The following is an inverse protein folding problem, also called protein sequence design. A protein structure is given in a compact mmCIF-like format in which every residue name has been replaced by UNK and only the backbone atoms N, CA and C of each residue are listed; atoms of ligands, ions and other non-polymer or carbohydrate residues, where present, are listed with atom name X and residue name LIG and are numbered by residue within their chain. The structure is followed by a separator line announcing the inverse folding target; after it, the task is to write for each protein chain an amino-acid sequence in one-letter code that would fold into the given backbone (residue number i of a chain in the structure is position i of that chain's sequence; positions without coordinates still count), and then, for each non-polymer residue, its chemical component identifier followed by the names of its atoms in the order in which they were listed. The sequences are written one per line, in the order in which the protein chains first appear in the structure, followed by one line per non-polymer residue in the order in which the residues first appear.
data_IF_585658663654
#
_entry.id   IF_585658663654
#
_cell.length_a   1.000
_cell.length_b   1.000
_cell.length_c   1.000
_cell.angle_alpha   90.00
_cell.angle_beta   90.00
_cell.angle_gamma   90.00
#
_symmetry.space_group_name_H-M   'P 1'
#
loop_
_entity.id
_entity.type
_entity.pdbx_description
1 polymer ?
#
# COMPACT_ATOMS: atom_id res chain seq x y z
N UNK A 1 -26.02 2.67 10.90
CA UNK A 1 -24.60 3.20 10.60
C UNK A 1 -23.81 1.45 10.34
N UNK A 2 -22.42 1.76 9.61
CA UNK A 2 -21.66 1.24 9.30
C UNK A 2 -20.09 0.71 10.46
N UNK A 3 -20.01 -0.32 10.79
CA UNK A 3 -18.82 -0.67 11.44
C UNK A 3 -17.38 -1.06 10.44
N UNK A 4 -16.39 -0.24 10.58
CA UNK A 4 -15.14 -0.66 10.08
C UNK A 4 -14.15 -1.02 10.69
N UNK A 5 -13.74 -2.35 10.06
CA UNK A 5 -12.48 -3.07 10.83
C UNK A 5 -11.86 -3.00 9.48
N UNK A 6 -10.11 -2.49 9.52
CA UNK A 6 -9.22 -2.91 8.73
C UNK A 6 -8.10 -3.92 9.47
N UNK A 7 -7.23 -4.48 8.56
CA UNK A 7 -5.78 -5.01 8.83
C UNK A 7 -5.01 -4.56 7.72
N UNK A 8 -3.64 -4.32 8.58
CA UNK A 8 -2.69 -3.87 7.42
C UNK A 8 -1.33 -5.05 7.92
N UNK A 9 -1.59 -5.73 6.30
CA UNK A 9 -0.67 -6.99 6.35
C UNK A 9 0.81 -6.42 5.46
N UNK A 10 1.73 -6.66 5.86
CA UNK A 10 3.20 -6.18 5.34
C UNK A 10 3.05 -7.60 4.52
N UNK A 11 4.00 -7.54 3.05
CA UNK A 11 3.59 -8.12 2.54
C UNK A 11 4.78 -9.26 2.27
N UNK A 12 5.31 -9.64 3.64
CA UNK A 12 6.79 -10.52 3.72
C UNK A 12 5.93 -12.03 4.41
N UNK A 13 6.94 -12.48 4.16
CA UNK A 13 6.94 -14.17 4.38
C UNK A 13 7.54 -14.19 5.55
N UNK A 14 7.32 -13.64 6.22
CA UNK A 14 8.17 -14.17 8.01
C UNK A 14 7.77 -12.75 8.67
N UNK A 15 7.75 -12.78 9.69
CA UNK A 15 7.49 -11.61 11.13
C UNK A 15 9.15 -10.93 10.97
N UNK A 16 9.40 -9.80 11.22
CA UNK A 16 10.62 -9.49 11.55
C UNK A 16 11.12 -8.31 10.80
N UNK A 17 11.95 -7.40 10.63
CA UNK A 17 12.40 -6.75 10.03
C UNK A 17 12.25 -6.71 8.36
N UNK A 18 11.77 -5.62 7.78
CA UNK A 18 11.63 -5.21 6.40
C UNK A 18 12.89 -5.78 5.58
N UNK A 19 13.03 -7.19 4.43
CA UNK A 19 13.89 -7.17 4.13
C UNK A 19 13.67 -7.80 2.82
N UNK A 20 14.27 -7.15 1.70
CA UNK A 20 13.93 -7.37 -0.03
C UNK A 20 13.82 -8.74 -0.36
N UNK A 21 14.38 -9.78 0.14
CA UNK A 21 14.16 -11.00 -0.16
C UNK A 21 13.50 -11.65 0.22
N UNK A 22 12.60 -11.07 1.87
CA UNK A 22 11.51 -12.27 2.64
C UNK A 22 10.01 -11.23 2.46
N UNK A 23 10.11 -9.76 1.69
CA UNK A 23 9.31 -9.14 1.38
C UNK A 23 9.15 -8.66 -0.15
N UNK A 24 7.52 -8.59 -0.65
CA UNK A 24 7.06 -7.91 -1.64
C UNK A 24 7.68 -6.57 -1.76
N UNK A 25 8.44 -5.81 -2.97
CA UNK A 25 8.76 -4.37 -2.49
C UNK A 25 7.68 -3.86 -3.78
N UNK A 26 7.35 -2.86 -3.77
CA UNK A 26 6.83 -1.91 -5.03
C UNK A 26 8.16 -1.27 -5.72
N UNK A 27 7.76 -1.83 -6.91
CA UNK A 27 8.71 -0.76 -7.94
C UNK A 27 8.74 0.48 -7.50
N UNK A 28 9.77 1.01 -7.51
CA UNK A 28 10.27 2.49 -6.92
C UNK A 28 9.07 3.10 -8.47
N UNK A 29 8.48 4.80 -7.85
CA UNK A 29 7.44 5.45 -8.89
C UNK A 29 8.21 5.77 -10.17
N UNK A 30 8.42 5.03 -10.95
CA UNK A 30 8.33 5.92 -12.36
C UNK A 30 7.65 6.25 -12.80
N UNK A 31 8.12 8.01 -12.96
CA UNK A 31 7.29 8.80 -13.38
C UNK A 31 6.67 8.63 -15.17
N UNK A 32 5.27 7.96 -15.04
CA UNK A 32 4.90 7.80 -16.86
C UNK A 32 4.75 9.09 -17.53
N UNK A 33 4.90 10.12 -17.16
CA UNK A 33 4.71 11.23 -17.35
C UNK A 33 5.38 11.33 -19.00
N UNK A 34 4.98 11.72 -19.97
CA UNK A 34 5.57 11.89 -21.23
C UNK A 34 6.62 12.91 -20.88
N UNK A 35 6.55 13.54 -19.98
CA UNK A 35 7.44 14.93 -19.55
C UNK A 35 8.60 14.96 -18.94
N UNK A 36 8.40 13.41 -18.01
CA UNK A 36 9.57 13.28 -16.94
C UNK A 36 9.79 14.05 -16.18
N UNK A 37 9.06 14.82 -15.61
CA UNK A 37 8.84 15.90 -14.93
C UNK A 37 8.19 15.41 -13.21
N UNK A 38 8.77 15.57 -12.46
CA UNK A 38 8.72 15.47 -11.06
C UNK A 38 7.70 16.59 -10.35
N UNK A 39 6.35 16.67 -10.79
CA UNK A 39 5.84 17.87 -10.38
C UNK A 39 6.15 18.48 -9.32
N UNK A 40 6.46 19.94 -9.52
CA UNK A 40 6.43 21.25 -8.42
C UNK A 40 5.52 20.86 -7.95
N UNK A 41 5.25 20.41 -6.65
CA UNK A 41 4.00 20.82 -5.54
C UNK A 41 3.69 19.40 -5.05
N UNK A 42 4.12 18.46 -5.18
CA UNK A 42 4.17 17.09 -4.32
C UNK A 42 5.07 17.22 -3.48
N UNK A 43 5.06 17.37 -2.10
CA UNK A 43 5.82 16.72 -1.19
C UNK A 43 6.92 15.55 -1.57
N UNK A 44 7.99 15.52 -2.68
CA UNK A 44 8.41 14.43 -2.80
C UNK A 44 9.37 14.64 -1.52
N UNK A 45 9.38 13.61 -1.18
CA UNK A 45 10.20 12.63 -0.26
C UNK A 45 10.94 12.37 -1.22
N UNK A 46 12.48 12.91 -0.88
CA UNK A 46 13.58 12.17 -2.28
C UNK A 46 12.70 11.06 -3.11
N UNK A 47 12.60 11.27 -4.22
CA UNK A 47 12.67 9.80 -5.06
C UNK A 47 12.92 8.21 -4.52
N UNK A 48 12.03 7.62 -4.02
CA UNK A 48 13.19 6.59 -2.62
C UNK A 48 13.15 5.82 -3.80
N UNK A 49 14.47 6.08 -4.37
CA UNK A 49 15.33 5.02 -5.25
C UNK A 49 15.35 3.69 -4.57
N UNK A 50 15.31 3.28 -3.79
CA UNK A 50 14.70 2.15 -3.01
C UNK A 50 13.26 1.20 -2.34
N UNK A 51 13.42 0.43 -3.11
CA UNK A 51 12.18 -0.41 -3.66
C UNK A 51 11.32 -0.03 -1.67
N UNK A 52 9.71 0.14 -2.17
CA UNK A 52 9.26 0.29 -0.72
C UNK A 52 8.78 -1.30 -0.27
N UNK A 53 8.68 -1.45 0.49
CA UNK A 53 7.82 -3.01 1.03
C UNK A 53 6.38 -2.62 1.23
N UNK A 54 5.55 -3.74 -0.10
CA UNK A 54 4.12 -3.76 -0.17
C UNK A 54 3.59 -3.69 0.60
N UNK A 55 2.30 -3.15 1.16
CA UNK A 55 1.73 -3.38 2.22
C UNK A 55 0.29 -3.87 1.80
N UNK A 56 -0.33 -4.75 2.07
CA UNK A 56 -2.07 -5.19 1.93
C UNK A 56 -2.71 -5.02 2.48
N UNK A 57 -3.99 -3.68 2.53
CA UNK A 57 -4.74 -3.38 3.77
C UNK A 57 -6.26 -3.97 2.97
N UNK A 58 -6.63 -4.98 4.26
CA UNK A 58 -8.15 -5.64 4.04
C UNK A 58 -9.00 -4.87 4.72
N UNK A 59 -10.42 -4.18 4.57
CA UNK A 59 -10.65 -3.91 5.04
C UNK A 59 -12.57 -4.61 5.12
N UNK A 60 -12.99 -4.92 6.13
CA UNK A 60 -14.07 -5.60 6.56
C UNK A 60 -15.29 -4.65 7.08
N UNK A 61 -15.97 -3.63 6.23
CA UNK A 61 -17.39 -3.34 6.55
C UNK A 61 -18.82 -4.03 7.13
N UNK A 62 -19.03 -3.86 8.22
CA UNK A 62 -20.39 -4.43 8.81
C UNK A 62 -21.80 -3.59 8.45
N UNK A 63 -22.26 -3.62 7.59
CA UNK A 63 -23.40 -2.74 7.39
C UNK A 63 -24.68 -3.19 7.96
N UNK A 64 -26.00 -2.27 7.91
CA UNK A 64 -26.97 -3.12 7.85
C UNK A 64 -27.64 -4.03 7.65
N UNK A 65 -28.42 -4.74 7.60
CA UNK A 65 -29.05 -6.00 7.59
C UNK A 65 -28.00 -7.05 7.79
N UNK A 66 -27.10 -7.20 7.68
CA UNK A 66 -26.18 -7.78 7.98
C UNK A 66 -25.43 -8.30 7.12
N UNK A 67 -25.04 -6.83 6.26
CA UNK A 67 -24.33 -7.04 5.15
C UNK A 67 -22.92 -6.97 5.48
N UNK A 68 -22.05 -7.38 4.83
CA UNK A 68 -20.65 -7.52 4.94
C UNK A 68 -19.81 -7.26 4.00
N UNK A 69 -19.09 -6.12 3.69
CA UNK A 69 -18.11 -6.33 1.98
C UNK A 69 -17.23 -6.05 2.80
N UNK A 70 -16.06 -6.93 1.69
CA UNK A 70 -14.37 -7.26 2.21
C UNK A 70 -14.03 -5.83 0.95
N UNK A 71 -12.94 -4.99 0.96
CA UNK A 71 -12.27 -4.43 0.40
C UNK A 71 -10.68 -4.56 0.20
N UNK A 72 -10.03 -4.92 -0.41
CA UNK A 72 -8.23 -4.81 -0.29
C UNK A 72 -8.29 -3.89 -1.70
N UNK A 73 -6.52 -3.03 -0.92
CA UNK A 73 -6.14 -1.78 -1.29
C UNK A 73 -4.42 -2.85 -1.36
N UNK A 74 -3.93 -2.55 -2.20
CA UNK A 74 -2.31 -2.50 -1.97
C UNK A 74 -1.88 -1.21 -1.68
N UNK A 75 -0.97 -0.86 -0.86
CA UNK A 75 -0.12 0.46 -0.96
C UNK A 75 1.31 0.14 -0.80
N UNK A 76 1.98 1.14 -1.22
CA UNK A 76 3.65 1.46 -1.60
C UNK A 76 4.13 2.97 -0.46
#
# INVERSE_FOLDING_TARGET
GNTIRYIVERMCNQAGNINIDRCLMASSPTDTSSKNVVGIGTPILEPISEPLPLYRVTVRISGPKNTVTYVQAFVS
#
